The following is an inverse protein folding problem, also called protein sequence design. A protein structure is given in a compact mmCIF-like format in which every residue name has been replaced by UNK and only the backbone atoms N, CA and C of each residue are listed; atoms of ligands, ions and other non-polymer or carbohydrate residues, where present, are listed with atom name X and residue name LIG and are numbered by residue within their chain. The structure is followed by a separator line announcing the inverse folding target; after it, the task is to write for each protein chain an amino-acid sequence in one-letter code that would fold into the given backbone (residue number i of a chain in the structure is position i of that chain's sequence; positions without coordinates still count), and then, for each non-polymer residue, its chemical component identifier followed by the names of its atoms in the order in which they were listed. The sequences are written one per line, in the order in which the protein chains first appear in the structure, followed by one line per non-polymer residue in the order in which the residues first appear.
data_IF_399680734835
#
_entry.id   IF_399680734835
#
_cell.length_a   1.000
_cell.length_b   1.000
_cell.length_c   1.000
_cell.angle_alpha   90.00
_cell.angle_beta   90.00
_cell.angle_gamma   90.00
#
_symmetry.space_group_name_H-M   'P 1'
#
loop_
_entity.id
_entity.type
_entity.pdbx_description
1 polymer ?
#
# COMPACT_ATOMS: atom_id res chain seq x y z
N UNK A 1 -3.65 7.25 8.73
CA UNK A 1 -2.49 7.69 7.99
C UNK A 1 -1.66 6.86 6.84
N UNK A 2 -1.65 6.75 6.11
CA UNK A 2 -0.93 5.00 5.32
C UNK A 2 0.21 5.50 4.23
N UNK A 3 1.41 4.74 4.43
CA UNK A 3 2.06 4.35 3.09
C UNK A 3 2.06 3.39 2.14
N UNK A 4 1.70 3.17 1.36
CA UNK A 4 2.28 2.21 -0.17
C UNK A 4 3.56 2.31 -0.38
N UNK A 5 4.20 1.19 -1.20
CA UNK A 5 5.67 1.74 -1.66
C UNK A 5 5.54 0.28 -3.14
N UNK A 6 5.76 0.26 -3.85
CA UNK A 6 6.70 -0.74 -4.93
C UNK A 6 8.73 -1.14 -4.55
N UNK A 7 8.90 -1.98 -4.70
CA UNK A 7 10.66 -2.46 -4.39
C UNK A 7 10.68 -3.52 -5.80
N UNK A 8 11.46 -2.69 -6.37
CA UNK A 8 12.40 -3.81 -7.33
C UNK A 8 13.58 -4.33 -7.83
N UNK A 9 14.00 -5.38 -7.43
CA UNK A 9 14.96 -6.19 -7.53
C UNK A 9 15.42 -7.17 -8.32
N UNK A 10 15.56 -7.78 -8.43
CA UNK A 10 15.39 -9.65 -9.51
C UNK A 10 13.94 -9.68 -9.31
N UNK A 11 12.85 -9.69 -8.26
CA UNK A 11 12.18 -9.72 -7.56
C UNK A 11 10.94 -8.32 -7.61
N UNK A 12 9.51 -8.62 -7.31
CA UNK A 12 8.77 -7.07 -7.55
C UNK A 12 8.12 -7.32 -5.92
N UNK A 13 7.87 -6.41 -5.33
CA UNK A 13 8.09 -6.19 -4.09
C UNK A 13 6.50 -5.20 -4.12
N UNK A 14 5.76 -5.71 -3.31
CA UNK A 14 4.44 -4.64 -2.84
C UNK A 14 3.97 -4.50 -1.82
N UNK A 15 3.43 -3.37 -0.87
CA UNK A 15 2.94 -3.60 0.41
C UNK A 15 2.63 -2.04 0.72
N UNK A 16 2.76 -1.86 2.29
CA UNK A 16 1.81 -0.76 2.46
C UNK A 16 2.12 -0.70 4.19
N UNK A 17 2.19 0.13 4.71
CA UNK A 17 2.15 0.75 6.07
C UNK A 17 0.18 0.93 6.27
N UNK A 18 -0.37 0.26 7.43
CA UNK A 18 -1.55 0.67 8.07
C UNK A 18 -1.47 1.22 9.27
N UNK A 19 -1.44 2.73 9.09
CA UNK A 19 -1.33 3.69 10.82
C UNK A 19 -2.38 4.05 11.07
N UNK A 20 -3.32 3.82 12.05
CA UNK A 20 -4.08 4.59 12.63
C UNK A 20 -4.44 3.94 14.44
N UNK A 21 -5.15 4.92 14.77
CA UNK A 21 -5.37 4.47 16.42
C UNK A 21 -5.53 3.16 17.22
N UNK A 22 -6.45 2.31 15.97
CA UNK A 22 -6.47 1.19 16.47
C UNK A 22 -6.63 0.09 15.48
N UNK A 23 -6.82 -1.22 15.69
CA UNK A 23 -6.81 -2.49 14.71
C UNK A 23 -8.59 -2.18 14.41
N UNK A 24 -8.71 -2.92 13.24
CA UNK A 24 -10.12 -3.58 13.55
C UNK A 24 -10.18 -4.88 13.14
N UNK A 25 -9.08 -5.78 13.60
CA UNK A 25 -8.83 -6.77 13.45
C UNK A 25 -9.26 -7.35 11.89
N UNK A 26 -7.63 -6.65 11.79
CA UNK A 26 -7.13 -7.23 10.86
C UNK A 26 -6.60 -8.75 10.47
N UNK A 27 -6.78 -9.15 9.43
CA UNK A 27 -6.10 -10.59 9.16
C UNK A 27 -5.11 -11.08 7.62
N UNK A 28 -4.90 -11.90 7.47
CA UNK A 28 -4.20 -12.08 6.37
C UNK A 28 -5.30 -13.26 6.11
N UNK A 29 -6.31 -13.12 4.77
CA UNK A 29 -6.89 -13.43 3.82
C UNK A 29 -6.92 -14.15 2.88
N UNK A 30 -6.94 -15.41 2.32
CA UNK A 30 -6.75 -15.60 0.72
C UNK A 30 -8.07 -16.12 0.30
N UNK A 31 -8.19 -15.46 -0.66
CA UNK A 31 -9.60 -15.53 -1.69
C UNK A 31 -9.16 -16.36 -2.94
N UNK A 32 -9.60 -17.63 -2.71
CA UNK A 32 -9.07 -19.07 -3.71
C UNK A 32 -10.04 -18.74 -5.04
N UNK A 33 -9.69 -19.50 -5.84
CA UNK A 33 -10.08 -19.19 -7.34
C UNK A 33 -11.65 -19.12 -7.79
N UNK A 34 -11.91 -20.43 -6.66
CA UNK A 34 -13.40 -20.97 -6.46
C UNK A 34 -14.93 -20.25 -5.82
N UNK A 35 -13.94 -19.20 -4.74
CA UNK A 35 -14.50 -18.34 -3.66
C UNK A 35 -15.25 -17.46 -4.36
N UNK A 36 -16.86 -17.47 -4.31
CA UNK A 36 -17.65 -16.71 -5.11
C UNK A 36 -17.66 -15.20 -4.51
N UNK A 37 -17.08 -14.46 -5.74
CA UNK A 37 -16.86 -12.98 -4.83
C UNK A 37 -18.71 -12.54 -5.36
N UNK A 38 -19.62 -12.13 -4.56
CA UNK A 38 -20.84 -11.22 -4.55
C UNK A 38 -20.75 -9.89 -4.90
N UNK A 39 -20.94 -9.33 -6.12
CA UNK A 39 -20.44 -7.91 -6.30
C UNK A 39 -22.53 -6.55 -6.00
N UNK A 40 -22.21 -5.83 -5.36
CA UNK A 40 -23.67 -4.97 -5.36
C UNK A 40 -24.08 -4.78 -6.38
N UNK A 41 -23.49 -4.48 -7.56
CA UNK A 41 -24.39 -3.82 -8.75
C UNK A 41 -23.95 -4.54 -9.86
N UNK A 42 -23.39 -5.93 -9.75
CA UNK A 42 -23.31 -7.07 -11.14
C UNK A 42 -23.22 -8.35 -10.24
N UNK A 43 -23.25 -9.48 -11.33
CA UNK A 43 -23.54 -10.79 -11.20
C UNK A 43 -22.27 -11.04 -9.90
N UNK A 44 -22.41 -12.24 -9.37
CA UNK A 44 -21.48 -13.15 -8.72
C UNK A 44 -20.24 -13.43 -9.55
N UNK A 45 -19.12 -12.95 -9.21
CA UNK A 45 -17.92 -14.40 -9.60
C UNK A 45 -17.57 -14.98 -9.50
N UNK A 46 -17.90 -16.11 -10.07
CA UNK A 46 -18.26 -17.55 -9.91
C UNK A 46 -16.55 -18.52 -9.17
N UNK A 47 -15.60 -17.56 -10.33
CA UNK A 47 -13.97 -18.32 -10.56
C UNK A 47 -13.45 -16.85 -11.00
N UNK A 48 -11.94 -17.05 -10.17
CA UNK A 48 -11.27 -15.72 -10.56
C UNK A 48 -9.98 -15.85 -10.47
N UNK A 49 -9.08 -14.98 -10.70
CA UNK A 49 -7.63 -15.34 -9.79
C UNK A 49 -7.21 -15.04 -8.17
N UNK A 50 -7.02 -16.08 -8.20
CA UNK A 50 -6.57 -16.43 -6.55
C UNK A 50 -5.98 -14.95 -5.69
N UNK A 51 -6.64 -13.99 -4.47
CA UNK A 51 -6.25 -13.09 -4.11
C UNK A 51 -5.61 -13.59 -2.74
N UNK A 52 -4.64 -12.82 -1.96
CA UNK A 52 -4.20 -12.93 -0.70
C UNK A 52 -3.71 -11.57 -0.60
N UNK A 53 -4.22 -10.99 1.15
CA UNK A 53 -4.11 -9.93 1.32
C UNK A 53 -4.49 -9.68 2.62
N UNK A 54 -4.47 -8.36 3.52
CA UNK A 54 -4.75 -7.76 4.59
C UNK A 54 -6.34 -7.87 4.48
N UNK A 55 -7.57 -8.21 5.19
CA UNK A 55 -8.46 -7.90 5.25
C UNK A 55 -8.94 -7.52 6.62
N UNK A 56 -10.00 -6.89 6.75
CA UNK A 56 -11.33 -7.28 7.74
C UNK A 56 -12.20 -7.90 7.12
N UNK A 57 -12.72 -9.37 7.73
CA UNK A 57 -13.61 -10.21 7.03
C UNK A 57 -14.74 -9.92 7.45
N UNK A 58 -15.53 -9.47 7.17
CA UNK A 58 -17.67 -9.33 7.66
C UNK A 58 -18.47 -10.19 6.94
N UNK A 59 -19.00 -10.50 7.23
CA UNK A 59 -20.62 -11.26 6.32
C UNK A 59 -19.86 -12.10 5.48
N UNK A 60 -18.87 -13.08 5.84
CA UNK A 60 -18.06 -13.82 5.00
C UNK A 60 -17.28 -12.99 3.78
N UNK A 61 -17.03 -11.69 3.73
CA UNK A 61 -16.73 -10.66 2.65
C UNK A 61 -15.19 -10.21 3.57
N UNK A 62 -14.10 -10.26 2.61
CA UNK A 62 -12.96 -9.78 2.29
C UNK A 62 -12.82 -8.50 2.02
N UNK A 63 -13.00 -7.51 3.22
CA UNK A 63 -12.58 -5.98 2.89
C UNK A 63 -10.93 -5.88 2.89
N UNK A 64 -10.62 -5.56 1.80
CA UNK A 64 -9.06 -6.14 1.53
C UNK A 64 -8.75 -4.31 2.07
N UNK A 65 -7.66 -4.03 2.37
CA UNK A 65 -6.78 -2.64 2.68
C UNK A 65 -5.44 -2.79 1.80
N UNK A 66 -5.34 -3.98 1.47
CA UNK A 66 -4.15 -4.24 0.74
C UNK A 66 -4.11 -5.46 0.36
N UNK A 67 -3.98 -6.21 -0.65
CA UNK A 67 -3.39 -7.77 -1.46
C UNK A 67 -2.75 -7.45 -2.99
N UNK A 68 -2.58 -8.61 -3.18
CA UNK A 68 -1.96 -9.03 -4.36
C UNK A 68 -2.40 -10.48 -4.73
N UNK A 69 -2.86 -10.40 -6.61
CA UNK A 69 -3.25 -11.52 -7.03
C UNK A 69 -1.79 -12.59 -7.14
N UNK A 70 -2.66 -13.79 -7.75
CA UNK A 70 -1.39 -15.04 -8.43
C UNK A 70 -0.87 -14.59 -9.47
N UNK A 71 -1.25 -12.82 -10.09
CA UNK A 71 -0.22 -12.60 -11.56
C UNK A 71 1.01 -12.06 -10.86
N UNK A 72 0.82 -11.75 -9.91
CA UNK A 72 1.60 -10.68 -9.18
C UNK A 72 1.04 -8.75 -9.18
N UNK A 73 -0.10 -9.17 -9.59
CA UNK A 73 -0.46 -7.64 -10.04
C UNK A 73 -1.08 -7.10 -8.32
N UNK A 74 -0.58 -6.08 -7.57
CA UNK A 74 -0.59 -5.75 -6.27
C UNK A 74 -1.59 -4.20 -6.24
N UNK A 75 -2.63 -4.14 -5.46
CA UNK A 75 -3.29 -2.76 -5.12
C UNK A 75 -3.70 -2.71 -3.55
N UNK A 76 -3.28 -0.92 -3.26
CA UNK A 76 -4.11 -1.14 -1.69
C UNK A 76 -4.43 0.46 -1.93
N UNK A 77 -5.35 0.40 -1.30
CA UNK A 77 -6.31 1.55 -0.61
C UNK A 77 -5.94 2.03 1.00
N UNK A 78 -5.53 3.68 0.54
CA UNK A 78 -5.33 4.67 1.44
C UNK A 78 -6.31 5.62 1.75
N UNK A 79 -5.80 6.41 2.85
CA UNK A 79 -7.24 7.02 3.42
C UNK A 79 -6.83 8.77 2.17
N UNK A 80 -8.19 9.13 2.05
CA UNK A 80 -7.93 10.28 0.68
C UNK A 80 -9.69 11.40 1.35
N UNK A 81 -9.48 11.80 2.36
CA UNK A 81 -10.21 12.56 3.62
C UNK A 81 -10.71 13.77 2.79
N UNK A 82 -11.63 14.07 2.02
CA UNK A 82 -11.52 15.36 1.92
C UNK A 82 -11.46 15.48 0.30
N UNK A 83 -11.20 14.68 -0.43
CA UNK A 83 -10.88 14.81 -1.69
C UNK A 83 -11.84 13.49 -1.94
N UNK A 84 -11.81 12.31 -1.31
CA UNK A 84 -12.60 11.40 -2.41
C UNK A 84 -13.80 11.56 -2.61
N UNK A 85 -14.61 11.59 -3.47
CA UNK A 85 -16.08 11.40 -4.18
C UNK A 85 -16.33 10.30 -5.13
N UNK A 86 -17.60 9.87 -4.82
CA UNK A 86 -17.97 8.60 -5.22
C UNK A 86 -19.40 8.73 -6.63
N UNK A 87 -19.42 7.91 -7.51
CA UNK A 87 -20.72 8.48 -8.46
C UNK A 87 -21.74 7.61 -8.03
N UNK A 88 -22.59 8.14 -8.48
CA UNK A 88 -24.11 7.48 -8.54
C UNK A 88 -24.29 6.03 -9.25
N UNK A 89 -24.71 5.28 -9.16
CA UNK A 89 -24.77 3.87 -10.26
C UNK A 89 -26.01 4.38 -11.42
N UNK A 90 -24.23 3.96 -12.67
CA UNK A 90 -25.43 4.58 -14.29
C UNK A 90 -25.24 3.29 -14.93
N UNK A 91 -26.41 3.26 -15.72
CA UNK A 91 -26.60 2.14 -16.44
C UNK A 91 -25.45 2.03 -17.64
N UNK A 92 -25.67 1.00 -18.00
CA UNK A 92 -24.64 0.96 -19.29
C UNK A 92 -23.03 0.43 -18.85
N UNK A 93 -22.95 1.10 -17.05
CA UNK A 93 -21.44 0.96 -16.68
C UNK A 93 -20.91 0.13 -15.83
N UNK A 94 -19.74 -0.83 -15.47
CA UNK A 94 -19.65 -1.29 -14.79
C UNK A 94 -19.81 -1.03 -12.96
N UNK A 95 -20.68 -0.43 -12.38
CA UNK A 95 -20.82 -0.44 -11.36
C UNK A 95 -19.67 -0.78 -10.14
N UNK A 96 -19.13 -0.37 -9.59
CA UNK A 96 -18.18 -0.95 -8.59
C UNK A 96 -18.24 -0.18 -7.68
N UNK A 97 -19.00 -1.02 -6.42
CA UNK A 97 -19.02 -0.54 -5.06
C UNK A 97 -17.41 -0.19 -4.82
N UNK A 98 -16.78 0.90 -3.79
CA UNK A 98 -15.64 1.32 -3.25
C UNK A 98 -14.82 0.35 -2.70
N UNK A 99 -15.65 -0.94 -1.79
CA UNK A 99 -15.24 -1.61 -0.76
C UNK A 99 -14.93 -2.85 -1.73
N UNK A 100 -15.76 -3.14 -2.83
CA UNK A 100 -15.41 -4.17 -4.09
C UNK A 100 -14.11 -3.96 -4.55
N UNK A 101 -13.56 -2.29 -4.94
CA UNK A 101 -12.76 -2.38 -5.94
C UNK A 101 -11.32 -3.43 -5.87
N UNK A 102 -10.82 -3.44 -4.68
CA UNK A 102 -9.73 -4.18 -4.64
C UNK A 102 -9.89 -5.68 -5.44
N UNK A 103 -10.83 -6.70 -4.48
CA UNK A 103 -11.35 -7.95 -5.25
C UNK A 103 -11.82 -7.76 -6.76
N UNK A 104 -12.51 -6.39 -7.23
CA UNK A 104 -12.87 -6.49 -8.82
C UNK A 104 -11.92 -6.47 -9.18
N UNK A 105 -10.75 -5.45 -9.09
CA UNK A 105 -9.34 -5.41 -9.95
C UNK A 105 -8.90 -6.40 -10.29
N UNK A 106 -8.62 -6.96 -8.67
CA UNK A 106 -7.30 -8.15 -8.68
C UNK A 106 -8.21 -9.59 -9.05
N UNK A 107 -9.55 -9.60 -9.39
CA UNK A 107 -9.92 -11.14 -9.56
C UNK A 107 -9.66 -11.35 -10.87
N UNK A 108 -9.79 -9.97 -11.74
CA UNK A 108 -10.03 -10.22 -13.63
C UNK A 108 -8.33 -10.09 -14.19
N UNK A 109 -7.68 -8.69 -13.52
CA UNK A 109 -6.44 -8.00 -14.23
C UNK A 109 -5.02 -9.00 -13.48
N UNK A 110 -4.23 -8.93 -14.74
CA UNK A 110 -3.18 -9.87 -14.07
C UNK A 110 -1.71 -8.47 -14.42
N UNK A 111 -2.55 -7.73 -15.20
CA UNK A 111 -1.50 -6.12 -15.78
C UNK A 111 -1.85 -5.21 -15.38
N UNK A 112 -0.78 -4.14 -15.54
CA UNK A 112 -1.46 -2.49 -15.24
C UNK A 112 -2.18 -2.36 -16.70
N UNK A 113 -2.33 -3.00 -18.36
CA UNK A 113 -2.43 -2.56 -18.92
C UNK A 113 -4.03 -3.10 -19.39
N UNK A 114 -4.14 -4.14 -18.61
CA UNK A 114 -5.64 -4.71 -18.10
C UNK A 114 -6.40 -3.93 -17.47
N UNK A 115 -5.34 -3.49 -16.45
CA UNK A 115 -6.55 -2.15 -15.16
C UNK A 115 -7.26 -1.77 -15.98
N UNK A 116 -5.74 -0.63 -16.51
CA UNK A 116 -6.68 1.01 -17.36
C UNK A 116 -7.69 0.49 -18.37
N UNK A 117 -7.41 -0.61 -19.28
CA UNK A 117 -9.19 -1.12 -19.96
C UNK A 117 -9.73 -1.38 -19.08
N UNK A 118 -9.95 -2.51 -17.89
CA UNK A 118 -11.09 -2.00 -16.81
C UNK A 118 -11.45 -0.86 -16.24
N UNK A 119 -10.66 -0.15 -15.98
CA UNK A 119 -10.61 1.40 -15.28
C UNK A 119 -12.14 1.83 -16.40
N UNK A 120 -11.52 2.29 -17.59
CA UNK A 120 -12.45 2.87 -18.63
C UNK A 120 -13.71 2.34 -19.25
N UNK A 121 -14.40 1.32 -18.82
CA UNK A 121 -15.32 0.34 -18.35
C UNK A 121 -16.10 0.82 -17.19
N UNK A 122 -15.20 1.31 -15.90
CA UNK A 122 -15.77 1.32 -14.90
C UNK A 122 -16.10 2.57 -13.93
N UNK A 123 -17.31 2.39 -13.35
CA UNK A 123 -18.12 3.66 -12.46
C UNK A 123 -17.72 3.10 -10.72
N UNK A 124 -17.23 4.04 -10.42
CA UNK A 124 -17.08 3.70 -8.90
C UNK A 124 -17.80 4.13 -8.31
N UNK A 125 -18.45 3.64 -7.88
CA UNK A 125 -19.81 3.80 -6.72
C UNK A 125 -19.62 3.91 -4.95
N UNK A 126 -20.35 4.81 -4.33
CA UNK A 126 -20.22 5.29 -2.93
C UNK A 126 -21.50 4.04 -2.43
N UNK A 127 -21.65 3.27 -2.43
CA UNK A 127 -22.32 1.64 -2.40
C UNK A 127 -21.69 1.37 -1.35
N UNK A 128 -22.59 2.02 0.40
CA UNK A 128 -21.41 1.24 1.30
C UNK A 128 -22.36 -0.17 1.98
N UNK A 129 -20.80 -0.86 2.68
CA UNK A 129 -21.07 -1.96 2.67
C UNK A 129 -22.17 -2.51 3.27
N UNK A 130 -22.15 -1.89 4.38
CA UNK A 130 -23.59 -1.81 5.32
C UNK A 130 -24.12 -0.51 5.96
N UNK A 131 -25.14 -0.25 6.64
CA UNK A 131 -25.39 1.11 7.31
C UNK A 131 -24.34 1.23 8.60
N UNK A 132 -23.71 0.51 8.44
CA UNK A 132 -22.68 0.42 9.89
C UNK A 132 -20.92 0.89 9.37
N UNK A 133 -20.98 0.52 8.36
CA UNK A 133 -19.75 0.46 7.11
C UNK A 133 -19.86 1.56 6.06
N UNK A 134 -20.27 2.72 6.01
CA UNK A 134 -19.94 3.54 5.05
C UNK A 134 -19.14 3.49 4.03
N UNK A 135 -19.30 3.85 2.48
CA UNK A 135 -17.94 4.15 1.53
C UNK A 135 -17.10 5.07 2.63
N UNK A 136 -15.73 3.99 2.73
CA UNK A 136 -14.17 4.81 2.98
C UNK A 136 -14.03 5.66 1.87
N UNK A 137 -13.50 6.99 2.44
CA UNK A 137 -12.50 7.63 1.11
C UNK A 137 -11.25 7.57 1.27
N UNK A 138 -11.05 6.64 0.00
CA UNK A 138 -9.68 6.10 -0.38
C UNK A 138 -9.76 6.53 -1.76
N UNK A 139 -8.11 6.41 -2.11
CA UNK A 139 -7.23 6.86 -3.01
C UNK A 139 -6.53 5.13 -2.89
N UNK A 140 -5.93 4.55 -4.41
CA UNK A 140 -5.54 3.60 -4.55
C UNK A 140 -3.90 3.87 -5.59
N UNK A 141 -3.68 2.96 -4.89
CA UNK A 141 -2.25 2.48 -5.87
C UNK A 141 -2.32 0.79 -6.19
N UNK A 142 -2.00 0.67 -7.43
CA UNK A 142 -1.53 -0.48 -8.40
C UNK A 142 -0.89 -0.57 -9.33
N UNK A 143 0.06 -1.58 -8.59
CA UNK A 143 1.56 -2.05 -9.55
C UNK A 143 1.47 -3.30 -9.86
N UNK A 144 2.19 -3.72 -10.93
CA UNK A 144 2.68 -4.97 -11.23
C UNK A 144 3.95 -4.71 -11.30
N UNK A 145 5.24 -5.61 -11.75
CA UNK A 145 6.27 -5.60 -11.66
C UNK A 145 7.10 -4.56 -12.87
N UNK A 146 6.14 -3.62 -13.88
CA UNK A 146 6.55 -3.36 -14.70
C UNK A 146 6.73 -1.65 -14.80
N UNK A 147 5.00 -1.51 -14.08
CA UNK A 147 4.80 0.24 -14.01
C UNK A 147 3.89 -0.41 -12.62
N UNK A 148 3.75 1.27 -12.10
CA UNK A 148 2.65 1.39 -11.21
C UNK A 148 1.94 2.81 -11.20
N UNK A 149 0.43 2.89 -11.19
CA UNK A 149 -0.66 3.72 -11.38
C UNK A 149 -1.22 4.18 -9.61
N UNK A 150 -1.63 5.41 -10.03
CA UNK A 150 -2.44 6.01 -9.02
C UNK A 150 -3.98 6.18 -9.59
N UNK A 151 -4.99 5.75 -8.51
CA UNK A 151 -5.89 5.72 -8.76
C UNK A 151 -6.91 6.82 -7.43
N UNK A 152 -7.54 8.02 -8.32
CA UNK A 152 -8.13 8.94 -7.18
C UNK A 152 -9.77 9.05 -7.66
N UNK A 153 -10.89 9.15 -6.80
CA UNK A 153 -12.17 9.47 -7.57
C UNK A 153 -12.53 10.31 -7.15
N UNK A 154 -12.36 11.72 -7.62
CA UNK A 154 -13.03 12.82 -6.64
C UNK A 154 -14.15 13.70 -7.63
N UNK A 155 -14.32 14.96 -6.91
CA UNK A 155 -15.64 16.06 -7.70
C UNK A 155 -15.95 15.58 -8.89
N UNK A 156 -14.47 16.36 -10.07
CA UNK A 156 -14.29 16.49 -11.15
C UNK A 156 -14.36 14.87 -11.72
N UNK A 157 -14.26 13.96 -11.31
CA UNK A 157 -14.53 12.60 -11.87
C UNK A 157 -12.91 11.20 -11.57
N UNK A 158 -12.76 10.42 -11.96
CA UNK A 158 -11.99 9.60 -12.19
C UNK A 158 -10.33 9.75 -12.58
N UNK A 159 -9.31 9.96 -12.02
CA UNK A 159 -8.26 10.42 -12.15
C UNK A 159 -7.34 8.75 -11.93
N UNK A 160 -6.52 8.94 -13.36
CA UNK A 160 -5.53 7.34 -13.28
C UNK A 160 -4.01 8.44 -13.68
N UNK A 161 -3.32 8.32 -12.73
CA UNK A 161 -1.91 8.83 -12.95
C UNK A 161 -0.85 7.67 -12.77
N UNK A 162 0.28 7.79 -13.71
CA UNK A 162 1.29 6.93 -13.97
C UNK A 162 1.81 7.38 -12.65
N UNK A 163 2.56 6.53 -11.96
CA UNK A 163 3.64 6.81 -10.61
C UNK A 163 4.62 5.90 -10.83
N UNK A 164 5.67 6.76 -11.43
CA UNK A 164 7.03 6.78 -11.48
C UNK A 164 7.88 6.44 -10.09
N UNK A 165 7.19 7.44 -9.49
CA UNK A 165 7.77 6.78 -7.93
C UNK A 165 7.90 5.83 -6.91
N UNK A 166 6.38 4.97 -7.29
CA UNK A 166 6.06 3.95 -6.69
C UNK A 166 6.08 3.81 -5.49
N UNK A 167 5.01 5.31 -5.07
CA UNK A 167 4.93 5.37 -3.64
C UNK A 167 3.41 6.28 -3.56
N UNK A 168 2.76 6.00 -3.00
CA UNK A 168 1.35 6.45 -2.00
C UNK A 168 1.02 6.71 -0.56
N UNK A 169 1.00 8.13 -0.05
CA UNK A 169 0.13 7.95 1.26
C UNK A 169 -0.81 8.53 0.96
N UNK A 170 -1.73 9.87 1.39
CA UNK A 170 -2.50 9.96 1.52
C UNK A 170 -2.50 11.99 1.11
N UNK A 171 -3.83 12.43 2.01
CA UNK A 171 -3.53 13.79 1.12
C UNK A 171 -2.29 14.41 0.82
N UNK A 172 -2.10 15.45 0.10
CA UNK A 172 -2.69 15.85 -0.67
C UNK A 172 -3.18 15.24 -2.10
N UNK A 173 -4.04 15.55 -3.25
CA UNK A 173 -3.92 14.61 -4.73
C UNK A 173 -2.52 14.69 -5.06
N UNK A 174 -2.32 13.08 -5.37
CA UNK A 174 -1.01 12.62 -6.04
C UNK A 174 -0.05 13.65 -7.33
N UNK A 175 -0.57 14.22 -8.32
CA UNK A 175 0.05 15.21 -9.02
C UNK A 175 1.10 16.39 -8.26
N UNK A 176 -0.21 16.68 -7.12
CA UNK A 176 0.61 17.52 -6.06
C UNK A 176 1.69 17.31 -5.28
N UNK A 177 1.52 15.93 -4.97
CA UNK A 177 2.63 14.69 -4.12
C UNK A 177 3.65 14.84 -5.40
N UNK A 178 3.49 14.30 -6.22
CA UNK A 178 4.60 14.11 -7.47
C UNK A 178 5.20 15.78 -7.65
N UNK A 179 4.55 16.58 -8.01
CA UNK A 179 5.18 18.19 -7.58
C UNK A 179 5.92 18.69 -6.19
N UNK A 180 5.78 17.91 -5.09
CA UNK A 180 6.39 18.71 -4.40
C UNK A 180 7.60 18.17 -4.13
N UNK A 181 8.13 16.85 -4.78
CA UNK A 181 9.09 15.90 -5.30
C UNK A 181 10.36 17.03 -5.78
N UNK A 182 9.92 18.26 -6.38
CA UNK A 182 10.81 19.05 -6.87
C UNK A 182 11.27 19.61 -5.82
N UNK A 183 10.98 19.97 -4.73
CA UNK A 183 11.34 20.71 -3.71
C UNK A 183 12.83 19.95 -3.19
N UNK A 184 13.22 18.66 -3.69
CA UNK A 184 14.09 17.41 -2.84
C UNK A 184 15.18 17.49 -4.23
N UNK A 185 15.13 17.78 -5.25
CA UNK A 185 15.78 17.46 -6.17
C UNK A 185 17.65 17.41 -5.87
N UNK A 186 17.77 18.48 -4.80
CA UNK A 186 19.24 18.47 -4.81
C UNK A 186 19.88 17.23 -3.34
N UNK A 187 18.80 16.41 -3.17
CA UNK A 187 18.98 15.26 -2.57
C UNK A 187 20.10 14.06 -3.02
N UNK A 188 20.53 13.17 -2.19
CA UNK A 188 21.74 12.54 -2.55
C UNK A 188 21.69 11.81 -1.62
N UNK A 189 21.43 10.34 -1.69
CA UNK A 189 22.85 9.37 -1.12
C UNK A 189 24.53 9.54 -0.33
N UNK A 190 25.01 10.61 -1.44
CA UNK A 190 26.37 10.85 -1.61
C UNK A 190 26.91 12.15 -0.71
N UNK A 191 27.85 12.54 -0.12
CA UNK A 191 28.39 13.16 0.47
C UNK A 191 28.02 15.05 -0.35
N UNK A 192 27.94 15.92 0.27
CA UNK A 192 27.92 17.19 -0.84
C UNK A 192 28.99 18.08 -1.30
N UNK A 193 29.11 18.06 -2.12
CA UNK A 193 30.45 19.26 -2.81
C UNK A 193 29.99 20.61 -2.31
N UNK A 194 30.79 21.67 -1.40
CA UNK A 194 30.29 23.05 -1.38
C UNK A 194 30.23 23.79 -2.65
N UNK A 195 29.25 23.72 -2.84
CA UNK A 195 28.25 24.92 -4.10
C UNK A 195 27.67 26.17 -3.57
N UNK A 196 27.79 26.47 -2.08
CA UNK A 196 27.28 27.55 -1.45
C UNK A 196 28.19 28.80 -1.43
N UNK A 197 29.19 28.79 -1.51
CA UNK A 197 29.98 29.75 -2.30
C UNK A 197 31.75 28.91 -1.78
N UNK A 198 32.49 29.60 -3.31
CA UNK A 198 34.16 28.97 -3.14
C UNK A 198 35.29 29.80 -2.07
N UNK A 199 34.58 30.73 -1.95
CA UNK A 199 35.17 31.87 -0.83
C UNK A 199 34.60 30.80 0.40
N UNK A 200 34.16 30.01 0.75
CA UNK A 200 33.92 29.67 2.08
C UNK A 200 34.18 28.33 2.23
N UNK A 201 35.25 27.93 3.00
CA UNK A 201 35.79 26.43 3.32
C UNK A 201 34.85 25.53 3.61
N UNK A 202 33.69 25.26 3.41
CA UNK A 202 32.74 24.49 3.95
C UNK A 202 33.11 22.78 3.28
N UNK A 203 32.94 22.55 4.55
CA UNK A 203 33.28 20.90 4.21
C UNK A 203 32.21 20.25 5.27
N UNK A 204 31.80 19.23 4.45
CA UNK A 204 30.75 17.83 5.37
C UNK A 204 31.42 17.46 6.83
N UNK A 205 30.86 17.29 7.66
CA UNK A 205 31.17 17.51 8.95
C UNK A 205 30.73 15.86 9.51
N UNK A 206 30.04 15.10 8.78
CA UNK A 206 29.19 14.23 8.83
C UNK A 206 28.68 13.23 7.88
N UNK A 207 28.92 11.85 7.88
CA UNK A 207 28.05 10.98 6.58
C UNK A 207 26.63 11.60 6.65
N UNK A 208 26.45 11.25 5.42
CA UNK A 208 24.57 11.35 5.01
C UNK A 208 24.06 12.84 4.99
N UNK A 209 25.22 13.48 4.77
CA UNK A 209 24.43 15.32 4.69
C UNK A 209 23.93 15.45 3.42
N UNK A 210 24.14 14.53 2.56
CA UNK A 210 23.53 14.82 0.49
C UNK A 210 22.36 14.73 0.96
N UNK A 211 21.38 14.07 2.01
CA UNK A 211 20.25 13.73 2.10
C UNK A 211 19.42 14.96 3.53
N UNK A 212 20.48 16.21 3.47
CA UNK A 212 19.89 17.09 4.61
C UNK A 212 18.85 17.85 3.70
N UNK A 213 17.96 17.94 4.86
CA UNK A 213 16.71 18.23 4.30
C UNK A 213 15.55 17.43 4.07
N UNK A 214 15.54 16.06 3.86
CA UNK A 214 15.25 15.27 3.71
C UNK A 214 13.40 15.29 5.42
N UNK A 215 12.45 15.64 4.91
CA UNK A 215 11.69 15.83 5.74
C UNK A 215 11.50 14.74 6.83
N UNK A 216 11.91 14.88 8.41
CA UNK A 216 11.49 14.52 9.10
C UNK A 216 9.79 13.90 10.31
N UNK A 217 9.47 14.90 9.81
CA UNK A 217 7.83 14.29 10.54
C UNK A 217 6.48 13.30 9.97
N UNK A 218 5.45 13.33 10.22
CA UNK A 218 4.84 11.77 10.29
C UNK A 218 3.69 12.31 9.18
N UNK A 219 3.90 13.90 8.43
CA UNK A 219 2.48 14.38 7.58
C UNK A 219 2.72 13.39 6.18
N UNK A 220 1.79 13.31 5.63
CA UNK A 220 1.70 12.69 4.61
C UNK A 220 2.51 12.98 3.43
N UNK A 221 3.12 14.11 3.01
CA UNK A 221 3.75 15.00 2.00
C UNK A 221 5.15 14.26 2.65
N UNK A 222 5.80 14.67 3.85
CA UNK A 222 6.50 14.21 4.40
C UNK A 222 7.03 12.75 4.16
N UNK A 223 6.16 12.03 4.48
CA UNK A 223 6.41 10.49 3.81
C UNK A 223 6.48 10.12 2.70
N UNK A 224 5.75 10.79 1.71
CA UNK A 224 5.78 10.46 0.56
C UNK A 224 7.22 10.99 -0.06
N UNK A 225 7.68 11.82 0.09
CA UNK A 225 9.24 12.39 -0.31
C UNK A 225 10.13 11.31 0.60
N UNK A 226 9.79 11.49 1.57
CA UNK A 226 11.30 10.15 2.64
C UNK A 226 11.17 8.83 1.70
N UNK A 227 9.98 8.17 2.06
CA UNK A 227 9.40 6.95 1.38
C UNK A 227 10.36 6.84 -0.86
N UNK A 228 9.65 7.90 -1.23
CA UNK A 228 10.48 8.07 -2.62
C UNK A 228 11.85 8.01 -2.73
N UNK A 229 12.46 8.80 -1.72
CA UNK A 229 14.16 9.07 -1.94
C UNK A 229 15.01 8.09 -1.14
N UNK A 230 14.14 7.14 -0.13
CA UNK A 230 14.88 6.10 0.68
C UNK A 230 14.42 4.52 -0.32
N UNK A 231 13.32 4.42 -1.37
CA UNK A 231 12.93 3.58 -2.24
C UNK A 231 13.83 3.36 -3.45
N UNK A 232 14.10 4.95 -4.40
CA UNK A 232 14.96 5.15 -5.11
C UNK A 232 16.56 4.63 -5.21
N UNK A 233 16.81 4.83 -3.81
CA UNK A 233 17.97 4.84 -2.99
C UNK A 233 18.98 3.56 -2.57
N UNK A 234 17.89 2.74 -2.33
CA UNK A 234 18.05 1.58 -1.04
C UNK A 234 18.43 0.55 -2.32
N UNK A 235 19.77 -0.61 -1.97
CA UNK A 235 20.18 -1.35 -2.20
C UNK A 235 20.18 -3.04 -1.54
N UNK A 236 19.36 -3.84 -1.84
CA UNK A 236 19.49 -5.24 -1.46
C UNK A 236 20.31 -5.79 -2.01
N UNK A 237 20.36 -7.19 -1.15
CA UNK A 237 21.40 -8.77 -2.09
C UNK A 237 19.83 -9.07 -3.05
N UNK A 238 20.17 -10.54 -3.56
CA UNK A 238 19.82 -11.02 -4.85
C UNK A 238 18.79 -11.92 -4.28
N UNK A 239 18.61 -12.17 -2.81
CA UNK A 239 17.54 -13.18 -2.62
C UNK A 239 16.35 -12.53 -2.07
N UNK A 240 14.97 -12.97 -2.29
CA UNK A 240 13.93 -12.82 -1.68
C UNK A 240 14.08 -12.18 -0.36
N UNK A 241 14.82 -12.64 0.54
CA UNK A 241 14.76 -12.81 2.01
C UNK A 241 15.20 -11.12 1.85
N UNK A 242 16.69 -11.13 1.23
CA UNK A 242 17.29 -9.89 1.68
C UNK A 242 16.85 -8.47 1.19
N UNK A 243 15.91 -8.90 -0.58
CA UNK A 243 14.90 -8.07 -0.78
C UNK A 243 13.41 -7.45 0.36
N UNK A 244 12.75 -8.88 0.84
CA UNK A 244 12.00 -8.48 1.45
C UNK A 244 12.60 -7.93 2.87
N UNK A 245 13.45 -8.29 3.83
CA UNK A 245 14.24 -7.63 4.60
C UNK A 245 14.39 -5.80 4.13
N UNK A 246 15.50 -5.37 2.93
CA UNK A 246 15.20 -4.51 2.51
C UNK A 246 14.00 -3.50 2.27
N UNK A 247 12.82 -3.88 2.08
CA UNK A 247 11.75 -3.19 1.89
C UNK A 247 10.81 -2.97 2.99
N UNK A 248 11.35 -3.45 4.37
CA UNK A 248 11.05 -3.40 5.50
C UNK A 248 11.85 -1.83 5.45
N UNK A 249 12.87 -2.07 5.67
CA UNK A 249 13.51 -0.81 6.28
C UNK A 249 13.06 0.71 5.15
N UNK A 250 12.63 0.42 4.12
CA UNK A 250 11.81 0.90 2.91
C UNK A 250 10.62 1.39 4.16
N UNK A 251 10.00 1.00 4.84
CA UNK A 251 8.58 1.63 4.83
C UNK A 251 8.73 1.68 6.44
N UNK A 252 9.77 1.18 6.93
CA UNK A 252 10.39 1.34 8.32
C UNK A 252 10.49 2.72 8.86
N UNK A 253 10.99 4.13 7.63
CA UNK A 253 11.23 4.89 7.52
C UNK A 253 10.23 5.60 7.67
N UNK A 254 8.86 5.29 7.94
CA UNK A 254 7.94 6.35 8.50
C UNK A 254 7.16 5.54 9.16
N UNK A 255 7.46 4.86 10.20
CA UNK A 255 6.82 3.68 11.12
C UNK A 255 5.99 5.08 11.76
N UNK A 256 4.93 4.96 12.61
CA UNK A 256 4.39 5.67 13.26
C UNK A 256 4.82 5.41 14.63
N UNK A 257 5.23 5.98 15.27
CA UNK A 257 5.86 5.78 16.67
C UNK A 257 4.17 6.30 17.89
N UNK A 258 3.93 5.37 18.62
CA UNK A 258 3.08 5.81 19.79
C UNK A 258 3.43 6.81 20.81
N UNK A 259 2.71 7.94 20.57
CA UNK A 259 3.14 9.37 20.99
C UNK A 259 3.46 10.62 20.31
N UNK A 260 3.88 10.02 19.18
CA UNK A 260 4.33 11.07 18.07
C UNK A 260 3.01 12.15 17.14
N UNK A 261 2.01 10.90 17.10
CA UNK A 261 1.24 11.55 16.32
C UNK A 261 -0.05 11.37 17.09
N UNK A 262 -0.91 12.68 17.21
CA UNK A 262 -2.04 12.35 18.55
C UNK A 262 -3.03 13.24 17.33
N UNK A 263 -3.99 12.30 17.08
CA UNK A 263 -5.18 12.55 16.37
C UNK A 263 -6.56 13.29 17.21
N UNK A 264 -6.17 12.58 18.97
CA UNK A 264 -7.33 12.90 19.67
C UNK A 264 -6.45 12.81 20.95
N UNK A 265 -7.36 13.63 22.25
CA UNK A 265 -6.85 13.33 23.61
C UNK A 265 -6.92 12.07 24.04
N UNK A 266 -5.42 11.70 23.99
CA UNK A 266 -4.54 10.38 24.36
C UNK A 266 -5.00 9.13 23.47
N UNK A 267 -5.12 9.70 22.15
CA UNK A 267 -5.26 8.80 21.11
C UNK A 267 -3.89 9.40 20.05
N UNK A 268 -3.36 7.81 19.99
CA UNK A 268 -2.34 8.27 19.17
C UNK A 268 -2.09 7.06 17.75
N UNK A 269 -2.08 7.89 16.64
CA UNK A 269 -1.56 6.94 15.45
C UNK A 269 -0.56 6.19 15.80
N UNK A 270 -0.57 5.06 14.99
CA UNK A 270 0.45 3.95 15.14
C UNK A 270 0.64 3.17 13.66
N UNK A 271 1.70 2.28 13.51
CA UNK A 271 2.07 1.88 12.55
C UNK A 271 1.37 0.09 13.21
N UNK A 272 -0.06 0.15 12.52
CA UNK A 272 -0.79 -1.61 12.95
C UNK A 272 -0.13 -2.72 13.05
N UNK A 273 0.02 -2.34 11.52
CA UNK A 273 1.21 -3.41 10.84
C UNK A 273 1.87 -2.57 9.66
N UNK A 274 2.75 -3.31 9.01
CA UNK A 274 3.60 -3.33 7.28
C UNK A 274 3.89 -4.50 6.97
N UNK A 275 3.07 -4.54 5.75
CA UNK A 275 3.14 -5.82 4.79
C UNK A 275 4.22 -5.56 3.42
N UNK A 276 4.07 -6.99 2.51
CA UNK A 276 5.36 -6.94 2.18
C UNK A 276 4.65 -8.14 0.83
N UNK A 277 4.48 -7.77 0.04
CA UNK A 277 4.06 -9.05 -1.18
C UNK A 277 5.09 -9.32 -2.24
N UNK A 278 5.43 -10.60 -2.20
CA UNK A 278 6.33 -11.23 -3.26
C UNK A 278 5.64 -11.62 -4.34
N UNK A 279 5.58 -11.33 -5.56
CA UNK A 279 5.28 -11.19 -6.80
C UNK A 279 5.30 -12.73 -7.61
N UNK A 280 6.56 -12.76 -7.14
CA UNK A 280 7.53 -14.43 -8.13
C UNK A 280 6.54 -15.01 -6.72
N UNK A 281 6.77 -15.22 -5.39
CA UNK A 281 6.50 -16.77 -5.10
C UNK A 281 4.60 -16.65 -4.45
N UNK A 282 4.25 -15.25 -4.33
CA UNK A 282 2.97 -14.99 -3.98
C UNK A 282 2.78 -15.37 -2.40
N UNK A 283 4.28 -15.03 -1.76
CA UNK A 283 4.04 -14.78 -0.22
C UNK A 283 3.58 -13.50 -0.08
N UNK A 284 2.78 -13.16 0.83
CA UNK A 284 2.62 -12.42 1.72
C UNK A 284 3.42 -12.16 3.43
N UNK A 285 4.21 -11.19 3.34
CA UNK A 285 4.66 -10.86 4.69
C UNK A 285 4.30 -9.73 5.50
N UNK A 286 4.62 -9.97 6.58
CA UNK A 286 4.46 -8.75 7.36
C UNK A 286 4.69 -8.53 8.71
N UNK A 287 5.02 -7.42 9.37
CA UNK A 287 4.88 -7.15 10.81
C UNK A 287 4.15 -6.44 11.64
N UNK A 288 3.76 -6.32 12.99
CA UNK A 288 2.95 -5.65 13.33
C UNK A 288 3.58 -4.50 14.32
N UNK A 289 3.06 -3.63 15.07
CA UNK A 289 3.67 -2.67 16.54
C UNK A 289 4.50 -3.25 17.23
N UNK A 290 3.78 -4.83 17.80
CA UNK A 290 4.55 -4.96 18.61
C UNK A 290 4.97 -6.16 18.57
N UNK A 291 5.40 -7.05 17.06
CA UNK A 291 5.82 -7.63 16.59
C UNK A 291 6.85 -7.42 15.61
N UNK A 292 8.01 -7.27 15.55
CA UNK A 292 8.85 -6.33 14.56
C UNK A 292 9.54 -8.25 14.09
N UNK A 293 9.12 -9.18 14.44
CA UNK A 293 9.62 -10.70 13.63
C UNK A 293 8.68 -10.52 12.57
N UNK A 294 9.45 -10.91 11.16
CA UNK A 294 9.06 -10.42 10.32
C UNK A 294 8.04 -12.22 9.85
N UNK A 295 6.58 -12.25 9.31
CA UNK A 295 6.13 -13.39 9.58
C UNK A 295 5.22 -13.60 7.81
N UNK A 296 5.01 -14.73 7.53
CA UNK A 296 5.05 -15.25 6.02
C UNK A 296 3.79 -15.89 5.97
N UNK A 297 2.95 -15.89 5.08
CA UNK A 297 1.73 -16.45 4.47
C UNK A 297 2.06 -16.91 3.12
N UNK A 298 2.65 -18.00 2.75
CA UNK A 298 2.45 -18.66 1.10
C UNK A 298 1.32 -18.73 0.71
N UNK A 299 0.90 -18.07 -0.03
CA UNK A 299 -0.41 -18.43 -0.88
C UNK A 299 -0.75 -19.40 -1.73
N UNK A 300 0.61 -20.22 -2.21
CA UNK A 300 0.93 -21.47 -3.08
C UNK A 300 0.87 -22.75 -2.70
N UNK A 301 0.95 -22.57 -1.11
CA UNK A 301 0.91 -23.28 -0.28
C UNK A 301 -0.58 -23.98 0.07
N UNK A 302 -1.54 -23.03 0.00
CA UNK A 302 -3.36 -23.14 0.26
C UNK A 302 -3.69 -23.72 -0.79
N UNK A 303 -4.86 -23.93 -0.73
CA UNK A 303 -6.15 -24.82 -1.33
C UNK A 303 -6.64 -23.67 -2.49
N UNK A 304 -5.86 -23.65 -2.86
CA UNK A 304 -6.28 -22.29 -4.49
C UNK A 304 -7.61 -22.53 -5.36
N UNK A 305 -8.04 -23.83 -5.17
CA UNK A 305 -9.09 -23.82 -5.98
C UNK A 305 -10.48 -24.40 -4.57
N UNK A 306 -10.18 -23.99 -3.86
CA UNK A 306 -11.13 -23.99 -2.66
C UNK A 306 -12.47 -23.17 -3.29
N UNK A 307 -13.64 -23.28 -2.45
CA UNK A 307 -14.68 -22.49 -2.20
C UNK A 307 -15.18 -21.75 -0.89
N UNK A 308 -14.39 -21.58 -0.19
CA UNK A 308 -13.88 -21.22 1.21
C UNK A 308 -12.97 -20.47 1.59
N UNK A 309 -13.03 -19.31 2.08
CA UNK A 309 -11.65 -18.41 2.77
C UNK A 309 -10.69 -19.06 3.28
N UNK A 310 -9.76 -18.73 3.47
CA UNK A 310 -8.16 -19.02 4.04
C UNK A 310 -8.11 -17.98 4.56
N UNK A 311 -7.91 -17.93 6.39
CA UNK A 311 -7.84 -16.66 6.87
C UNK A 311 -6.64 -17.08 7.98
N UNK A 312 -5.89 -16.31 8.47
CA UNK A 312 -5.00 -16.24 9.56
C UNK A 312 -4.73 -15.11 10.33
N UNK A 313 -5.13 -15.21 11.65
CA UNK A 313 -4.60 -14.15 12.52
C UNK A 313 -3.55 -13.41 12.55
N UNK A 314 -3.48 -12.20 12.93
CA UNK A 314 -1.92 -11.55 12.71
C UNK A 314 -1.54 -12.08 13.99
N UNK A 315 0.09 -12.78 13.93
CA UNK A 315 0.80 -12.54 15.33
C UNK A 315 1.22 -11.52 15.76
N UNK A 316 0.47 -11.42 17.30
CA UNK A 316 0.58 -9.42 17.67
C UNK A 316 1.59 -9.69 18.71
N UNK A 317 1.79 -10.82 19.09
CA UNK A 317 2.88 -10.92 20.65
C UNK A 317 4.30 -11.01 19.61
N UNK A 318 5.04 -10.38 19.60
CA UNK A 318 6.61 -10.27 19.73
C UNK A 318 7.38 -11.46 20.79
N UNK A 319 8.15 -11.82 20.46
CA UNK A 319 8.88 -12.47 21.45
C UNK A 319 10.22 -12.21 21.25
N UNK A 320 11.26 -11.79 22.94
CA UNK A 320 12.65 -11.23 23.14
C UNK A 320 13.37 -12.72 22.85
N UNK A 321 14.21 -12.91 22.04
CA UNK A 321 14.96 -14.12 21.80
C UNK A 321 16.04 -13.80 23.00
N UNK A 322 16.40 -14.34 24.04
CA UNK A 322 17.35 -14.13 24.99
C UNK A 322 18.79 -15.48 24.52
N UNK A 323 20.05 -14.62 24.51
CA UNK A 323 20.75 -15.65 23.87
C UNK A 323 21.55 -16.03 25.48
N UNK A 324 21.29 -15.81 26.47
CA UNK A 324 22.14 -16.35 27.51
C UNK A 324 20.72 -16.87 28.22
#
# INVERSE_FOLDING_TARGET
MCTAATYKTKGFYFGRTLDYEFSYGEEITITPRNYPIPFRHMDTLASHYAIIGMAHVADNYPLYYDAMNEKGLGMAGLNFVGNAAYAEPTDGMQNVAQFEFIPWILSRCATISEVREALARMNLVGTPFSPQMPAASLHWIIADKNEAIVVESMADGLHVHDDPAGVLTNNPPFDLQMFHLNNYLGLSPRQPENHFSPELPLAAYSRGMGALGLPGDLSSQSRFARVAFTRANSISGDSEEESVSQFFHILGSVDQQRGCCEVAEGKYEITIYTSCCSAETGTYYYTTYENHQITAVDMKKEALNSDSLIRYPMILKGEIRRQN
#
